data_IF_213062897887
#
_entry.id   IF_213062897887
#
_cell.length_a   1.000
_cell.length_b   1.000
_cell.length_c   1.000
_cell.angle_alpha   90.00
_cell.angle_beta   90.00
_cell.angle_gamma   90.00
#
_symmetry.space_group_name_H-M   'P 1'
#
loop_
_entity.id
_entity.type
_entity.pdbx_description
1 polymer ?
#
# COMPACT_ATOMS: atom_id res chain seq x y z
N UNK A 1 43.08 -5.66 14.45
CA UNK A 1 42.05 -4.47 14.34
C UNK A 1 41.13 -4.53 13.44
N UNK A 2 40.33 -4.59 13.30
CA UNK A 2 39.19 -5.11 12.39
C UNK A 2 38.76 -3.52 11.77
N UNK A 3 39.28 -2.89 11.16
CA UNK A 3 38.46 -1.72 10.53
C UNK A 3 37.00 -2.07 9.79
N UNK A 4 36.09 -1.44 10.67
CA UNK A 4 34.58 -0.93 10.43
C UNK A 4 34.26 -0.91 9.27
N UNK A 5 33.87 -1.67 8.51
CA UNK A 5 33.38 -1.31 6.51
C UNK A 5 32.16 -0.10 6.75
N UNK A 6 32.67 1.07 6.33
CA UNK A 6 32.20 2.21 6.16
C UNK A 6 30.19 2.47 6.12
N UNK A 7 29.62 3.18 7.31
CA UNK A 7 28.25 3.25 7.41
C UNK A 7 27.05 3.52 6.48
N UNK A 8 27.63 3.30 4.72
CA UNK A 8 26.96 3.59 3.57
C UNK A 8 25.29 3.28 3.27
N UNK A 9 25.42 2.48 4.37
CA UNK A 9 24.40 1.61 4.10
C UNK A 9 22.72 2.35 4.36
N UNK A 10 22.95 3.30 5.00
CA UNK A 10 21.62 3.98 5.63
C UNK A 10 20.37 4.69 4.65
N UNK A 11 20.64 5.88 3.80
CA UNK A 11 20.17 6.56 2.84
C UNK A 11 19.60 5.79 1.61
N UNK A 12 20.74 4.46 1.15
CA UNK A 12 19.77 4.35 -0.57
C UNK A 12 19.02 3.37 0.19
N UNK A 13 18.42 2.22 0.96
CA UNK A 13 17.29 2.15 2.12
C UNK A 13 15.81 2.66 1.38
N UNK A 14 15.66 3.70 2.55
CA UNK A 14 14.95 4.65 2.31
C UNK A 14 14.46 5.25 1.06
N UNK A 15 15.38 5.63 0.03
CA UNK A 15 15.38 6.26 -1.37
C UNK A 15 14.82 5.26 -2.08
N UNK A 16 15.19 3.96 -2.35
CA UNK A 16 14.92 2.86 -2.84
C UNK A 16 13.56 1.96 -2.76
N UNK A 17 12.99 2.41 -1.15
CA UNK A 17 11.56 1.84 -0.84
C UNK A 17 10.63 3.31 -0.87
N UNK A 18 10.64 4.69 -0.82
CA UNK A 18 10.47 5.37 -1.09
C UNK A 18 9.97 5.50 -2.62
N UNK A 19 10.87 5.56 -3.74
CA UNK A 19 10.45 5.45 -4.72
C UNK A 19 9.62 4.17 -5.83
N UNK A 20 10.17 2.77 -4.95
CA UNK A 20 9.40 1.51 -5.58
C UNK A 20 7.84 1.52 -4.89
N UNK A 21 7.39 2.30 -3.72
CA UNK A 21 6.25 2.06 -3.37
C UNK A 21 6.13 2.99 -4.00
N UNK A 22 5.84 4.50 -4.06
CA UNK A 22 5.58 5.37 -4.75
C UNK A 22 5.07 5.24 -6.53
N UNK A 23 6.34 4.76 -6.81
CA UNK A 23 6.02 3.82 -8.40
C UNK A 23 5.02 2.68 -8.30
N UNK A 24 5.24 2.19 -7.51
CA UNK A 24 3.95 0.83 -7.57
C UNK A 24 2.67 1.18 -7.33
N UNK A 25 1.95 2.19 -6.05
CA UNK A 25 0.74 2.85 -6.34
C UNK A 25 0.29 3.16 -7.40
N UNK A 26 1.31 4.55 -7.78
CA UNK A 26 0.79 4.96 -9.67
C UNK A 26 0.49 3.75 -10.50
N UNK A 27 0.84 2.87 -10.46
CA UNK A 27 0.74 1.69 -11.42
C UNK A 27 -0.48 0.79 -11.00
N UNK A 28 -0.74 0.49 -9.56
CA UNK A 28 -1.82 0.02 -9.34
C UNK A 28 -3.13 0.91 -9.34
N UNK A 29 -3.23 2.16 -9.16
CA UNK A 29 -4.04 2.79 -9.34
C UNK A 29 -4.25 3.16 -10.79
N UNK A 30 -3.46 3.28 -11.34
CA UNK A 30 -3.86 3.37 -13.33
C UNK A 30 -3.82 1.75 -14.01
N UNK A 31 -3.67 0.57 -13.24
CA UNK A 31 -3.76 -0.30 -13.59
C UNK A 31 -5.72 -0.35 -12.96
N UNK A 32 -6.25 -0.34 -12.07
CA UNK A 32 -7.50 -0.23 -12.13
C UNK A 32 -8.80 0.76 -12.92
N UNK A 33 -8.21 1.48 -13.56
CA UNK A 33 -9.01 2.03 -14.24
C UNK A 33 -10.15 1.53 -15.14
N UNK A 34 -9.65 0.80 -15.80
CA UNK A 34 -10.00 -0.43 -16.74
C UNK A 34 -11.35 -1.05 -16.13
N UNK A 35 -11.30 -1.21 -14.73
CA UNK A 35 -12.30 -2.14 -13.83
C UNK A 35 -13.81 -0.84 -13.34
N UNK A 36 -13.28 0.09 -13.67
CA UNK A 36 -14.81 1.46 -13.86
C UNK A 36 -15.76 1.03 -14.97
N UNK A 37 -14.61 0.54 -15.81
CA UNK A 37 -15.58 0.51 -17.09
C UNK A 37 -16.51 -0.94 -17.39
N UNK A 38 -15.91 -1.71 -16.19
CA UNK A 38 -16.72 -2.92 -16.10
C UNK A 38 -18.31 -2.94 -15.45
N UNK A 39 -19.16 -3.33 -16.16
CA UNK A 39 -20.81 -2.91 -15.52
C UNK A 39 -20.99 -3.82 -13.98
N UNK A 40 -20.18 -4.34 -13.57
CA UNK A 40 -20.63 -5.23 -12.41
C UNK A 40 -19.50 -5.08 -11.49
N UNK A 41 -18.85 -3.98 -11.19
CA UNK A 41 -17.44 -3.26 -10.31
C UNK A 41 -17.70 -4.12 -9.22
N UNK A 42 -18.55 -4.36 -8.60
CA UNK A 42 -18.63 -4.63 -7.07
C UNK A 42 -18.82 -6.92 -7.55
N UNK A 43 -18.80 -7.53 -8.07
CA UNK A 43 -18.58 -8.75 -8.59
C UNK A 43 -16.83 -8.82 -8.19
N UNK A 44 -16.43 -7.76 -8.95
CA UNK A 44 -15.01 -7.96 -9.25
C UNK A 44 -13.92 -6.91 -8.64
N UNK A 45 -14.41 -6.63 -7.32
CA UNK A 45 -14.15 -5.68 -6.17
C UNK A 45 -12.53 -6.64 -5.92
N UNK A 46 -12.79 -8.13 -5.51
CA UNK A 46 -11.47 -8.95 -5.01
C UNK A 46 -10.06 -8.45 -6.18
N UNK A 47 -10.94 -8.45 -7.27
CA UNK A 47 -9.73 -8.52 -8.10
C UNK A 47 -9.07 -6.90 -7.68
N UNK A 48 -9.76 -5.53 -7.70
CA UNK A 48 -8.63 -4.36 -6.85
C UNK A 48 -7.57 -4.90 -6.12
N UNK A 49 -7.94 -5.80 -5.13
CA UNK A 49 -6.77 -6.29 -3.95
C UNK A 49 -5.63 -7.41 -4.80
N UNK A 50 -6.09 -8.09 -5.94
CA UNK A 50 -5.02 -8.71 -6.60
C UNK A 50 -4.37 -7.67 -7.56
N UNK A 51 -4.57 -6.51 -8.36
CA UNK A 51 -3.84 -6.28 -8.98
C UNK A 51 -3.18 -4.93 -8.07
N UNK A 52 -3.46 -4.34 -7.27
CA UNK A 52 -2.69 -4.26 -6.65
C UNK A 52 -1.30 -5.22 -5.63
N UNK A 53 -1.70 -6.00 -5.51
CA UNK A 53 -0.93 -6.59 -5.29
C UNK A 53 -0.13 -7.54 -5.91
N UNK A 54 -0.36 -7.46 -7.03
CA UNK A 54 0.77 -8.14 -8.48
C UNK A 54 1.48 -6.65 -8.60
N UNK A 55 0.73 -5.30 -8.45
CA UNK A 55 1.80 -4.33 -9.17
C UNK A 55 2.64 -4.13 -7.89
N UNK A 56 2.53 -3.73 -7.29
CA UNK A 56 3.30 -3.13 -5.79
C UNK A 56 4.26 -3.96 -5.40
N UNK A 57 4.01 -5.35 -5.41
CA UNK A 57 4.82 -6.07 -4.49
C UNK A 57 6.23 -6.86 -5.12
N UNK A 58 6.34 -6.51 -6.52
CA UNK A 58 7.72 -6.98 -7.21
C UNK A 58 8.78 -5.50 -7.19
N UNK A 59 7.91 -4.51 -7.14
CA UNK A 59 8.93 -3.39 -6.23
C UNK A 59 9.71 -2.90 -5.46
N UNK A 60 8.59 -3.26 -4.97
CA UNK A 60 8.66 -3.61 -3.11
C UNK A 60 10.00 -4.59 -2.83
N UNK A 61 9.72 -5.91 -2.83
CA UNK A 61 10.62 -6.96 -3.12
C UNK A 61 12.19 -6.13 -3.86
N UNK A 62 12.01 -5.77 -4.72
CA UNK A 62 13.25 -5.11 -5.89
C UNK A 62 13.95 -4.21 -4.71
N UNK A 63 12.96 -3.37 -3.94
CA UNK A 63 13.31 -2.22 -2.82
C UNK A 63 14.43 -2.96 -1.83
N UNK A 64 13.85 -4.65 -0.90
CA UNK A 64 14.43 -5.15 -0.08
C UNK A 64 15.55 -5.99 -0.11
N UNK A 65 15.40 -6.35 -1.44
CA UNK A 65 16.35 -7.51 -1.68
C UNK A 65 18.03 -7.29 -1.34
N UNK A 66 18.54 -5.58 -1.30
CA UNK A 66 19.85 -5.29 -1.04
C UNK A 66 19.74 -5.53 0.08
N UNK A 67 18.88 -5.20 1.13
CA UNK A 67 19.31 -4.96 2.31
C UNK A 67 18.74 -6.67 3.16
N UNK A 68 18.09 -7.50 2.65
CA UNK A 68 17.22 -8.77 2.92
C UNK A 68 17.49 -9.52 1.98
N UNK A 69 19.27 -9.81 1.86
CA UNK A 69 19.63 -10.73 0.72
C UNK A 69 18.91 -12.25 0.33
N UNK A 70 18.90 -12.94 1.91
CA UNK A 70 17.85 -14.01 1.90
C UNK A 70 16.33 -14.06 1.96
N UNK A 71 16.29 -12.77 1.80
CA UNK A 71 14.37 -12.80 1.58
C UNK A 71 14.23 -13.03 0.00
N UNK A 72 13.39 -14.06 -0.67
CA UNK A 72 13.33 -14.21 -1.74
C UNK A 72 12.22 -13.55 -2.42
N UNK A 73 12.38 -13.07 -3.48
CA UNK A 73 10.91 -11.91 -3.75
C UNK A 73 9.52 -12.57 -4.23
N UNK A 74 10.06 -13.82 -4.31
CA UNK A 74 8.13 -14.54 -4.66
C UNK A 74 7.58 -14.43 -3.53
N UNK A 75 8.31 -14.68 -2.01
CA UNK A 75 7.81 -14.63 -0.81
C UNK A 75 7.28 -13.18 -0.43
N UNK A 76 7.91 -12.23 -0.94
CA UNK A 76 7.45 -10.83 -0.51
C UNK A 76 5.98 -10.69 -1.52
N UNK A 77 5.94 -11.21 -2.92
CA UNK A 77 4.90 -10.99 -3.85
C UNK A 77 4.15 -12.12 -3.51
N UNK A 78 3.82 -13.36 -2.57
CA UNK A 78 2.74 -13.32 -2.56
C UNK A 78 2.16 -13.46 -1.05
N UNK A 79 2.73 -12.71 0.21
CA UNK A 79 2.59 -12.34 1.46
C UNK A 79 1.19 -10.99 0.90
N UNK A 80 2.01 -10.54 -0.05
CA UNK A 80 1.03 -8.96 -0.65
C UNK A 80 -0.16 -9.41 -0.91
N UNK A 81 -0.13 -9.97 -2.16
CA UNK A 81 -1.11 -10.59 -2.75
C UNK A 81 -2.15 -11.18 -1.79
N UNK A 82 -1.47 -11.95 -1.07
CA UNK A 82 -2.35 -13.01 -0.22
C UNK A 82 -3.05 -12.23 0.85
N UNK A 83 -2.36 -11.01 1.26
CA UNK A 83 -2.61 -9.81 2.53
C UNK A 83 -4.03 -9.10 1.91
N UNK A 84 -3.54 -8.68 0.61
CA UNK A 84 -4.51 -7.89 0.25
C UNK A 84 -5.59 -8.48 -0.39
N UNK A 85 -5.63 -9.29 -0.78
CA UNK A 85 -6.91 -10.28 -1.26
C UNK A 85 -7.93 -10.67 -0.08
N UNK A 86 -7.37 -10.89 1.33
CA UNK A 86 -7.83 -11.04 2.37
C UNK A 86 -8.05 -9.46 2.86
N UNK A 87 -7.57 -8.88 2.71
CA UNK A 87 -8.04 -7.39 3.17
C UNK A 87 -9.19 -7.05 2.32
N UNK A 88 -9.30 -6.85 1.33
CA UNK A 88 -10.23 -5.93 0.59
C UNK A 88 -11.68 -7.08 0.42
N UNK A 89 -11.58 -8.22 0.81
CA UNK A 89 -12.64 -9.26 1.19
C UNK A 89 -13.36 -9.33 2.31
N UNK A 90 -12.70 -9.27 3.44
CA UNK A 90 -12.78 -8.45 4.82
C UNK A 90 -13.30 -7.04 4.82
N UNK A 91 -12.84 -6.34 4.07
CA UNK A 91 -13.53 -4.82 4.54
C UNK A 91 -15.46 -5.09 3.07
N UNK A 92 -14.97 -5.69 2.84
CA UNK A 92 -16.44 -5.91 1.98
C UNK A 92 -17.51 -6.54 2.91
N UNK A 93 -16.70 -7.22 3.64
CA UNK A 93 -17.67 -8.36 4.68
C UNK A 93 -17.69 -7.38 5.78
N UNK A 94 -16.64 -6.42 6.14
CA UNK A 94 -16.91 -5.54 7.40
C UNK A 94 -18.06 -4.71 6.94
N UNK A 95 -18.11 -4.13 5.63
CA UNK A 95 -19.14 -3.20 5.73
C UNK A 95 -20.62 -3.71 5.74
N UNK A 96 -20.76 -4.96 5.03
CA UNK A 96 -22.41 -5.10 5.15
C UNK A 96 -22.11 -5.54 6.03
N UNK A 97 -21.85 -6.13 7.69
CA UNK A 97 -22.27 -5.98 9.16
C UNK A 97 -22.49 -4.84 9.50
N UNK A 98 -21.71 -4.16 9.07
CA UNK A 98 -21.28 -2.74 9.65
C UNK A 98 -22.76 -0.94 9.34
N UNK A 99 -22.93 -1.30 7.80
CA UNK A 99 -23.86 -0.68 7.26
C UNK A 99 -24.62 0.14 7.68
N UNK A 100 -25.30 0.10 9.31
CA UNK A 100 -26.04 0.50 10.08
C UNK A 100 -25.53 1.64 11.05
N UNK A 101 -23.87 1.88 10.96
CA UNK A 101 -23.16 2.88 11.57
C UNK A 101 -21.87 3.71 10.86
N UNK A 102 -22.51 4.34 9.91
CA UNK A 102 -22.25 4.79 8.69
C UNK A 102 -21.11 5.76 9.47
N UNK A 103 -20.02 6.07 9.30
CA UNK A 103 -19.49 7.55 9.11
C UNK A 103 -18.06 7.52 8.01
N UNK A 104 -18.31 8.19 7.67
CA UNK A 104 -17.07 8.26 5.98
C UNK A 104 -15.79 8.19 6.51
N UNK A 105 -14.86 9.02 7.25
CA UNK A 105 -14.09 9.04 7.81
C UNK A 105 -13.47 7.83 8.53
N UNK A 106 -13.98 7.59 9.82
CA UNK A 106 -13.88 6.40 10.44
C UNK A 106 -13.81 4.84 9.41
N UNK A 107 -14.82 5.33 8.60
CA UNK A 107 -14.39 4.17 7.60
C UNK A 107 -13.30 3.73 6.77
N UNK A 108 -12.99 4.85 6.34
CA UNK A 108 -11.57 5.02 5.70
C UNK A 108 -10.49 4.36 6.41
N UNK A 109 -10.58 4.70 7.31
CA UNK A 109 -9.58 4.63 8.74
C UNK A 109 -9.91 3.48 8.93
N UNK A 110 -10.90 2.33 9.14
CA UNK A 110 -10.84 0.97 9.68
C UNK A 110 -10.17 0.60 8.29
N UNK A 111 -11.00 1.00 6.78
CA UNK A 111 -10.60 0.40 5.76
C UNK A 111 -9.13 0.42 5.69
N UNK A 112 -8.26 1.60 5.71
CA UNK A 112 -6.72 1.18 5.68
C UNK A 112 -6.31 0.31 6.81
N UNK A 113 -6.49 0.45 7.98
CA UNK A 113 -5.88 -0.10 9.04
C UNK A 113 -6.28 -1.79 8.90
N UNK A 114 -7.85 -2.32 8.46
CA UNK A 114 -7.95 -3.92 7.64
C UNK A 114 -6.71 -4.12 6.66
N UNK A 115 -6.05 -3.43 5.77
CA UNK A 115 -5.42 -3.16 4.84
C UNK A 115 -4.07 -4.16 5.21
N UNK A 116 -3.63 -2.88 6.37
CA UNK A 116 -2.38 -2.87 7.44
C UNK A 116 -2.21 -4.16 7.66
N UNK A 117 -3.48 -4.46 8.54
CA UNK A 117 -3.24 -5.91 9.07
C UNK A 117 -3.14 -6.86 8.55
N UNK A 118 -3.82 -6.99 7.59
CA UNK A 118 -4.10 -8.27 6.50
C UNK A 118 -2.56 -8.20 5.64
N UNK A 119 -2.40 -7.62 4.90
CA UNK A 119 -0.78 -7.34 4.54
C UNK A 119 0.35 -7.31 5.31
N UNK A 120 -0.12 -6.94 6.28
CA UNK A 120 1.15 -6.31 6.95
C UNK A 120 1.63 -8.38 8.43
N UNK A 121 0.03 -9.07 8.70
CA UNK A 121 1.00 -10.43 9.01
C UNK A 121 1.08 -11.68 8.41
N UNK A 122 1.19 -11.81 7.12
CA UNK A 122 1.98 -12.55 6.01
C UNK A 122 3.52 -12.11 6.01
N UNK A 123 3.57 -10.68 5.69
CA UNK A 123 5.10 -9.79 5.82
C UNK A 123 5.14 -10.20 7.11
N UNK A 124 4.62 -9.91 8.16
CA UNK A 124 5.27 -10.23 9.77
C UNK A 124 6.28 -11.40 9.72
N UNK A 125 5.58 -12.57 9.30
CA UNK A 125 5.86 -13.88 9.15
C UNK A 125 7.15 -13.79 8.81
N UNK A 126 6.97 -13.45 7.00
CA UNK A 126 7.94 -13.39 6.70
C UNK A 126 9.45 -12.85 6.94
N UNK A 127 9.37 -11.25 7.57
CA UNK A 127 10.13 -10.75 7.89
C UNK A 127 10.85 -11.16 9.17
N UNK A 128 9.74 -11.82 10.27
CA UNK A 128 10.04 -12.77 11.63
C UNK A 128 11.13 -14.44 11.27
N UNK A 129 11.03 -14.62 10.01
CA UNK A 129 12.33 -15.51 9.82
C UNK A 129 13.51 -14.55 9.54
N UNK A 130 13.79 -13.19 9.44
CA UNK A 130 15.20 -12.44 9.22
C UNK A 130 15.70 -11.77 10.17
N UNK A 131 14.63 -11.21 10.94
CA UNK A 131 14.81 -10.17 12.17
C UNK A 131 13.86 -10.52 13.27
N UNK A 132 14.35 -10.07 14.62
CA UNK A 132 13.81 -10.29 15.77
C UNK A 132 12.48 -8.87 16.29
N UNK A 133 12.74 -7.78 15.34
CA UNK A 133 12.14 -6.47 15.01
C UNK A 133 11.14 -6.62 13.70
N UNK A 134 10.50 -7.58 13.58
CA UNK A 134 9.62 -7.72 12.52
C UNK A 134 8.37 -7.32 13.09
N UNK A 135 8.03 -7.01 14.20
CA UNK A 135 6.92 -6.62 15.02
C UNK A 135 6.49 -5.22 14.70
N UNK A 136 7.59 -4.32 14.78
CA UNK A 136 7.93 -2.61 14.39
C UNK A 136 7.50 -2.60 12.80
N UNK A 137 7.59 -3.28 12.43
CA UNK A 137 6.91 -3.82 10.61
C UNK A 137 5.64 -3.22 10.75
N UNK A 138 4.88 -4.73 11.32
CA UNK A 138 3.37 -4.88 11.46
C UNK A 138 2.80 -3.51 12.26
N UNK A 139 3.46 -3.19 12.95
CA UNK A 139 2.81 -1.93 13.77
C UNK A 139 3.15 -0.46 12.43
N UNK A 140 3.99 -0.41 11.94
CA UNK A 140 4.43 0.76 10.71
C UNK A 140 3.48 0.46 9.63
N UNK A 141 3.46 -0.59 9.06
CA UNK A 141 2.17 -1.12 8.42
C UNK A 141 1.16 -0.90 8.29
N UNK A 142 0.07 -1.08 9.86
CA UNK A 142 -1.09 -0.90 10.18
C UNK A 142 -0.98 0.79 10.10
N UNK A 143 -0.56 1.25 10.70
CA UNK A 143 -0.40 3.05 10.47
C UNK A 143 -0.23 3.81 9.42
N UNK A 144 0.51 2.97 8.53
CA UNK A 144 0.60 3.48 7.07
C UNK A 144 -0.52 3.52 6.29
N UNK A 145 -0.99 2.45 6.29
CA UNK A 145 -2.07 2.39 5.52
C UNK A 145 -3.76 3.14 6.10
N UNK A 146 -3.49 3.05 7.78
CA UNK A 146 -4.66 3.73 7.94
C UNK A 146 -4.56 5.08 8.50
N UNK A 147 -3.36 5.86 8.09
CA UNK A 147 -3.33 7.22 7.48
C UNK A 147 -3.14 7.76 5.76
N UNK A 148 -2.52 6.56 5.54
CA UNK A 148 -2.57 7.19 3.45
C UNK A 148 -3.75 6.71 3.07
N UNK A 149 -4.63 5.81 3.39
CA UNK A 149 -6.17 5.91 2.79
C UNK A 149 -7.08 7.25 3.40
N UNK A 150 -7.49 7.42 4.38
CA UNK A 150 -8.52 8.47 4.35
C UNK A 150 -7.45 10.11 4.18
N UNK A 151 -6.22 10.02 3.90
CA UNK A 151 -6.11 11.54 3.81
C UNK A 151 -5.74 11.33 1.90
N UNK A 152 -5.58 10.16 1.29
CA UNK A 152 -5.65 10.44 -0.05
C UNK A 152 -6.59 10.27 -0.54
N UNK A 153 -7.91 9.72 0.17
CA UNK A 153 -9.53 9.39 -0.02
C UNK A 153 -10.21 11.15 -0.13
N UNK A 154 -9.63 11.21 1.06
CA UNK A 154 -10.44 12.89 1.36
C UNK A 154 -9.40 14.20 0.36
N UNK A 155 -8.34 13.87 -0.02
CA UNK A 155 -7.82 14.74 -0.92
C UNK A 155 -7.97 14.75 -2.22
N UNK A 156 -8.18 13.41 -2.77
CA UNK A 156 -8.81 12.94 -4.30
C UNK A 156 -10.30 13.84 -4.00
N UNK A 157 -11.53 13.37 -3.35
CA UNK A 157 -12.55 14.01 -3.28
C UNK A 157 -12.41 14.68 -3.50
N UNK A 158 -11.82 16.23 -2.53
CA UNK A 158 -11.39 17.62 -2.58
C UNK A 158 -11.29 17.95 -4.12
N UNK A 159 -10.22 17.72 -4.78
CA UNK A 159 -9.65 17.98 -6.28
C UNK A 159 -10.36 17.25 -6.89
N UNK A 160 -10.47 16.37 -7.28
CA UNK A 160 -11.33 15.77 -8.01
C UNK A 160 -12.90 15.40 -8.11
N UNK A 161 -13.45 14.94 -7.33
CA UNK A 161 -15.13 14.82 -7.02
C UNK A 161 -15.84 16.02 -7.11
N UNK A 162 -15.73 16.71 -6.10
CA UNK A 162 -16.48 18.20 -5.97
C UNK A 162 -16.33 18.93 -7.38
N UNK A 163 -15.49 18.89 -8.05
CA UNK A 163 -15.81 19.72 -9.55
C UNK A 163 -17.14 18.81 -10.18
N UNK A 164 -17.40 17.70 -10.13
CA UNK A 164 -17.93 17.14 -11.04
C UNK A 164 -19.55 17.38 -11.39
N UNK A 165 -19.74 17.55 -9.94
CA UNK A 165 -21.70 17.86 -10.45
C UNK A 165 -21.90 18.52 -10.84
N UNK A 166 -20.86 19.60 -11.50
CA UNK A 166 -21.58 20.91 -12.75
C UNK A 166 -21.22 20.37 -14.19
N UNK A 167 -20.41 18.78 -14.88
CA UNK A 167 -20.50 18.82 -15.91
C UNK A 167 -21.02 16.98 -16.18
N UNK A 168 -22.38 17.38 -16.71
CA UNK A 168 -23.13 16.18 -17.42
C UNK A 168 -21.34 15.36 -18.18
N UNK A 169 -21.92 13.97 -17.51
CA UNK A 169 -21.76 12.73 -18.24
C UNK A 169 -20.43 12.49 -19.19
N UNK A 170 -19.19 13.07 -19.36
CA UNK A 170 -17.95 12.34 -19.50
C UNK A 170 -16.86 12.55 -18.80
N UNK A 171 -16.72 12.19 -17.77
CA UNK A 171 -15.22 11.77 -17.27
C UNK A 171 -14.52 11.49 -18.45
N UNK A 172 -13.42 12.72 -18.68
CA UNK A 172 -11.99 12.13 -19.54
C UNK A 172 -11.52 10.92 -19.19
N UNK A 173 -11.02 9.90 -19.50
CA UNK A 173 -9.79 8.73 -19.46
C UNK A 173 -8.52 9.49 -18.82
N UNK A 174 -8.57 10.97 -19.66
CA UNK A 174 -7.21 11.73 -18.80
C UNK A 174 -7.25 12.50 -17.26
N UNK A 175 -8.45 12.57 -17.53
CA UNK A 175 -8.99 13.14 -15.84
C UNK A 175 -8.92 12.26 -14.69
N UNK A 176 -9.31 11.07 -15.06
CA UNK A 176 -9.39 9.64 -14.11
C UNK A 176 -7.39 9.01 -14.14
N UNK A 177 -7.13 9.29 -15.46
CA UNK A 177 -5.70 9.12 -14.94
C UNK A 177 -4.49 10.10 -14.53
N UNK A 178 -5.29 11.10 -14.27
CA UNK A 178 -4.46 12.26 -13.52
C UNK A 178 -5.10 12.14 -12.25
N UNK A 179 -5.99 12.03 -11.82
CA UNK A 179 -6.12 11.34 -10.42
C UNK A 179 -6.09 9.84 -10.09
N UNK A 180 -5.79 9.17 -10.92
CA UNK A 180 -5.13 7.96 -10.45
C UNK A 180 -3.71 7.62 -10.34
N UNK A 181 -3.13 8.33 -11.10
CA UNK A 181 -1.67 8.65 -10.73
C UNK A 181 -1.81 9.92 -9.25
N UNK A 182 -2.42 11.03 -9.10
CA UNK A 182 -2.35 11.50 -8.05
C UNK A 182 -2.59 11.12 -6.65
N UNK A 183 -3.57 10.02 -6.79
CA UNK A 183 -3.83 9.51 -5.90
C UNK A 183 -3.16 8.39 -5.27
N UNK A 184 -2.27 7.75 -6.08
CA UNK A 184 -1.19 7.18 -6.14
C UNK A 184 0.40 7.34 -5.48
N UNK A 185 0.67 8.18 -6.13
CA UNK A 185 1.67 9.41 -5.83
C UNK A 185 1.59 9.90 -4.50
N UNK A 186 0.28 10.07 -3.74
CA UNK A 186 0.01 10.79 -2.27
C UNK A 186 0.06 9.24 -1.42
N UNK A 187 -0.22 8.76 -2.02
CA UNK A 187 -0.67 7.32 -0.84
C UNK A 187 0.27 6.80 -0.89
N UNK A 188 1.19 6.29 -1.96
CA UNK A 188 2.94 5.76 -1.91
C UNK A 188 3.42 6.68 -1.16
N UNK A 189 3.37 7.65 -0.98
CA UNK A 189 4.23 9.08 -0.73
C UNK A 189 3.90 8.71 1.02
N UNK A 190 3.08 8.78 1.65
CA UNK A 190 2.66 8.76 2.68
C UNK A 190 3.16 7.28 4.09
N UNK A 191 2.49 6.28 2.82
CA UNK A 191 2.89 4.72 3.24
C UNK A 191 4.05 4.65 3.37
N UNK A 192 4.79 5.15 1.98
CA UNK A 192 6.25 5.06 2.34
C UNK A 192 7.24 6.03 3.41
N UNK A 193 6.84 6.82 3.44
CA UNK A 193 7.10 7.61 4.26
C UNK A 193 7.23 6.97 5.89
N UNK A 194 6.45 6.68 6.57
CA UNK A 194 6.13 5.97 7.57
C UNK A 194 6.47 4.81 7.49
N UNK A 195 6.57 3.67 6.73
CA UNK A 195 7.28 2.85 7.02
C UNK A 195 8.73 2.36 6.81
N UNK A 196 9.02 3.52 5.61
CA UNK A 196 10.75 3.37 5.60
C UNK A 196 11.35 3.75 6.86
N UNK A 197 10.74 4.60 7.47
CA UNK A 197 11.11 5.03 9.38
C UNK A 197 11.31 3.60 10.23
N UNK A 198 10.71 2.39 10.10
CA UNK A 198 10.82 1.38 10.65
C UNK A 198 11.60 0.30 9.95
N UNK A 199 11.72 0.39 8.76
CA UNK A 199 12.46 -0.88 7.54
C UNK A 199 13.88 -0.48 8.04
N UNK A 200 14.60 0.86 7.94
CA UNK A 200 15.49 1.34 8.28
C UNK A 200 16.08 0.70 9.92
N UNK A 201 15.27 1.23 10.29
CA UNK A 201 15.34 0.56 11.87
C UNK A 201 15.39 -0.96 12.18
N UNK A 202 15.03 -1.43 11.55
CA UNK A 202 14.76 -2.84 11.38
C UNK A 202 16.92 -3.01 10.37
N UNK A 203 16.76 -2.90 9.37
CA UNK A 203 17.90 -3.16 8.92
C UNK A 203 18.99 -2.90 10.04
N UNK A 204 18.92 -1.85 10.67
CA UNK A 204 20.39 -1.71 11.66
C UNK A 204 20.80 -2.48 12.56
N UNK A 205 19.28 -2.95 13.36
CA UNK A 205 19.38 -4.29 13.95
C UNK A 205 19.79 -5.48 13.40
N UNK A 206 19.55 -6.06 12.31
CA UNK A 206 20.37 -7.05 11.51
C UNK A 206 21.60 -7.22 10.97
N UNK A 207 22.02 -6.31 11.40
CA UNK A 207 23.73 -6.28 11.67
C UNK A 207 24.83 -6.49 12.83
#
# INVERSE_FOLDING_TARGET
MNQAAPTKTRKPLFRRWMLCNIVGFILSFVLMIPLEFVADTNRYVWLLGLICGVALSPLQAIALKPTFPKLKYWQWIAANIVGMYAAITLNLWLQIQLAHYYNPLLELARYGAVIGLCVGAPQLIILGLHTKKAFSWWLANILAWAIAVPISSLIAFLLFLEPLDDLSTTISAVTMAIAAISIGLLMGSIYAAITSFSLVAIARSSQ
#
